data_IF_307668665885
#
_entry.id   IF_307668665885
#
_cell.length_a   1.000
_cell.length_b   1.000
_cell.length_c   1.000
_cell.angle_alpha   90.00
_cell.angle_beta   90.00
_cell.angle_gamma   90.00
#
_symmetry.space_group_name_H-M   'P 1'
#
loop_
_entity.id
_entity.type
_entity.pdbx_description
1 polymer ?
#
# COMPACT_ATOMS: atom_id res chain seq x y z
N UNK A 1 12.46 11.57 45.54
CA UNK A 1 12.90 11.77 44.34
C UNK A 1 12.44 11.42 43.11
N UNK A 2 12.83 9.83 43.18
CA UNK A 2 12.50 9.02 42.42
C UNK A 2 10.74 8.44 42.31
N UNK A 3 10.12 8.36 43.47
CA UNK A 3 8.61 7.92 43.19
C UNK A 3 7.80 8.89 42.55
N UNK A 4 7.90 10.56 42.57
CA UNK A 4 7.19 11.35 42.11
C UNK A 4 7.58 11.45 40.05
N UNK A 5 8.61 11.11 40.05
CA UNK A 5 9.20 10.76 38.96
C UNK A 5 8.58 9.26 38.07
N UNK A 6 8.25 8.18 38.82
CA UNK A 6 7.48 6.84 38.27
C UNK A 6 5.90 7.43 38.55
N UNK A 7 5.72 8.05 38.99
CA UNK A 7 3.87 8.62 39.47
C UNK A 7 3.99 9.61 37.87
N UNK A 8 4.80 10.93 38.01
CA UNK A 8 4.39 11.43 36.13
C UNK A 8 4.82 10.65 35.23
N UNK A 9 5.61 9.73 35.49
CA UNK A 9 5.65 8.62 33.99
C UNK A 9 4.02 7.37 33.84
N UNK A 10 3.97 7.20 34.28
CA UNK A 10 2.55 7.03 35.03
C UNK A 10 1.27 7.49 34.47
N UNK A 11 1.14 8.45 34.80
CA UNK A 11 0.26 9.40 34.31
C UNK A 11 0.06 10.19 32.70
N UNK A 12 1.42 10.19 32.39
CA UNK A 12 1.59 10.32 31.12
C UNK A 12 1.30 9.10 30.39
N UNK A 13 1.33 7.90 30.61
CA UNK A 13 1.15 6.69 29.65
C UNK A 13 -0.34 6.62 29.92
N UNK A 14 -0.73 6.80 31.18
CA UNK A 14 -2.42 7.12 30.91
C UNK A 14 -2.85 7.90 29.92
N UNK A 15 -2.65 9.05 30.12
CA UNK A 15 -2.88 9.59 29.06
C UNK A 15 -2.56 9.76 27.55
N UNK A 16 -1.91 9.54 27.56
CA UNK A 16 -1.38 8.99 25.93
C UNK A 16 -2.58 7.49 25.88
N UNK A 17 -2.83 6.82 26.54
CA UNK A 17 -3.71 5.99 26.42
C UNK A 17 -4.84 6.43 26.49
N UNK A 18 -5.99 6.61 27.03
CA UNK A 18 -7.07 7.26 26.37
C UNK A 18 -7.27 8.70 25.37
N UNK A 19 -5.80 8.87 24.57
CA UNK A 19 -5.98 9.95 23.55
C UNK A 19 -5.53 8.96 22.14
N UNK A 20 -5.53 7.47 22.68
CA UNK A 20 -5.23 6.46 21.33
C UNK A 20 -6.51 6.28 21.76
N UNK A 21 -7.28 5.48 22.56
CA UNK A 21 -8.91 5.09 22.59
C UNK A 21 -9.68 6.32 22.09
N UNK A 22 -9.86 7.83 21.87
CA UNK A 22 -10.42 8.40 21.48
C UNK A 22 -9.93 8.46 19.79
N UNK A 23 -9.23 8.34 19.12
CA UNK A 23 -8.43 7.97 18.23
C UNK A 23 -9.28 6.48 17.17
N UNK A 24 -9.96 5.81 17.79
CA UNK A 24 -10.43 4.41 17.35
C UNK A 24 -12.18 5.10 17.02
N UNK A 25 -12.33 5.34 18.18
CA UNK A 25 -13.89 5.91 17.97
C UNK A 25 -14.13 6.89 16.96
N UNK A 26 -13.09 7.92 16.55
CA UNK A 26 -13.08 8.88 15.51
C UNK A 26 -13.46 8.15 13.68
N UNK A 27 -12.44 6.88 14.03
CA UNK A 27 -12.41 6.00 13.21
C UNK A 27 -13.73 5.22 12.51
N UNK A 28 -14.89 4.98 13.40
CA UNK A 28 -15.95 4.40 13.27
C UNK A 28 -17.00 5.34 12.57
N UNK A 29 -16.66 7.26 13.32
CA UNK A 29 -17.70 8.13 12.55
C UNK A 29 -17.62 8.45 11.49
N UNK A 30 -16.47 7.82 11.02
CA UNK A 30 -16.14 8.46 9.08
C UNK A 30 -16.68 7.39 7.87
N UNK A 31 -17.56 6.26 8.25
CA UNK A 31 -18.57 4.95 7.59
C UNK A 31 -19.31 5.58 7.72
N UNK A 32 -19.81 6.65 8.18
CA UNK A 32 -21.35 7.00 7.71
C UNK A 32 -22.37 7.43 6.41
N UNK A 33 -21.95 7.10 5.29
CA UNK A 33 -22.95 7.31 4.29
C UNK A 33 -22.52 6.07 3.58
N UNK A 34 -23.48 5.01 4.08
CA UNK A 34 -23.49 3.85 2.90
C UNK A 34 -24.66 2.77 3.06
N UNK A 35 -26.15 3.45 3.89
CA UNK A 35 -27.07 2.09 3.59
C UNK A 35 -27.34 0.49 4.24
N UNK A 36 -26.52 0.27 5.06
CA UNK A 36 -26.65 -1.32 5.48
C UNK A 36 -26.89 -1.75 5.91
N UNK A 37 -26.25 -0.78 7.73
CA UNK A 37 -25.83 -1.64 9.33
C UNK A 37 -26.89 -1.56 10.27
N UNK A 38 -28.00 -1.78 10.13
CA UNK A 38 -29.09 -1.73 11.15
C UNK A 38 -28.72 -3.33 11.92
N UNK A 39 -28.33 -4.09 11.78
CA UNK A 39 -28.62 -5.37 11.94
C UNK A 39 -26.90 -5.50 12.42
N UNK A 40 -25.91 -5.40 11.67
CA UNK A 40 -24.46 -5.04 12.34
C UNK A 40 -24.47 -3.99 13.62
N UNK A 41 -25.38 -3.29 14.00
CA UNK A 41 -25.42 -2.11 15.27
C UNK A 41 -25.80 -3.41 16.61
N UNK A 42 -27.06 -4.16 15.99
CA UNK A 42 -27.76 -4.89 16.91
C UNK A 42 -26.66 -5.90 17.85
N UNK A 43 -25.45 -6.48 16.95
CA UNK A 43 -24.57 -7.41 16.69
C UNK A 43 -23.98 -6.87 18.04
N UNK A 44 -23.31 -5.85 17.74
CA UNK A 44 -22.12 -4.94 18.21
C UNK A 44 -22.67 -4.76 19.63
N UNK A 45 -23.89 -4.22 19.87
CA UNK A 45 -24.58 -3.78 21.02
C UNK A 45 -24.59 -5.03 22.54
N UNK A 46 -24.94 -6.87 21.58
CA UNK A 46 -25.16 -7.32 22.82
C UNK A 46 -23.84 -7.88 23.12
N UNK A 47 -22.67 -7.50 22.14
CA UNK A 47 -21.40 -8.09 22.77
C UNK A 47 -21.02 -7.51 23.38
N UNK A 48 -21.11 -6.11 23.90
CA UNK A 48 -20.65 -5.32 24.60
C UNK A 48 -20.84 -5.66 26.08
N UNK A 49 -22.12 -6.30 25.94
CA UNK A 49 -22.74 -6.46 27.32
C UNK A 49 -22.50 -8.18 27.84
N UNK A 50 -22.35 -8.46 27.10
CA UNK A 50 -21.46 -9.99 27.18
C UNK A 50 -20.64 -10.10 28.08
N UNK A 51 -19.93 -9.10 27.14
CA UNK A 51 -18.46 -8.98 27.69
C UNK A 51 -17.82 -8.47 29.21
N UNK A 52 -18.86 -7.08 29.26
CA UNK A 52 -18.85 -6.55 31.33
C UNK A 52 -19.52 -7.64 32.16
N UNK A 53 -20.02 -8.75 31.69
CA UNK A 53 -20.72 -9.49 32.87
C UNK A 53 -19.76 -10.20 33.54
N UNK A 54 -18.93 -10.81 31.94
CA UNK A 54 -18.08 -11.88 31.92
C UNK A 54 -16.78 -11.34 33.08
N UNK A 55 -16.29 -10.19 32.72
CA UNK A 55 -15.20 -9.20 33.44
C UNK A 55 -15.72 -9.00 34.72
N UNK A 56 -16.89 -9.11 35.45
CA UNK A 56 -17.32 -8.62 37.11
C UNK A 56 -17.29 -9.94 37.70
N UNK A 57 -17.60 -10.85 37.18
CA UNK A 57 -17.37 -12.36 37.77
C UNK A 57 -16.07 -12.92 38.08
N UNK A 58 -15.34 -12.44 37.31
CA UNK A 58 -13.81 -12.83 37.11
C UNK A 58 -13.34 -11.85 38.27
N UNK A 59 -13.78 -10.49 39.01
CA UNK A 59 -13.12 -9.74 39.74
C UNK A 59 -13.43 -10.03 41.43
N UNK A 60 -14.50 -11.41 41.99
CA UNK A 60 -14.63 -12.05 42.91
C UNK A 60 -13.73 -13.14 43.81
N UNK A 61 -12.62 -13.47 42.74
CA UNK A 61 -11.78 -14.49 43.07
C UNK A 61 -10.26 -14.00 43.45
N UNK A 62 -10.11 -12.75 43.94
CA UNK A 62 -8.99 -11.96 43.73
C UNK A 62 -8.25 -11.55 45.21
N UNK A 63 -8.09 -12.62 46.26
CA UNK A 63 -7.71 -12.33 47.42
C UNK A 63 -7.41 -13.71 47.99
N UNK A 64 -6.51 -14.28 47.20
CA UNK A 64 -5.08 -14.79 47.79
C UNK A 64 -3.80 -14.57 47.73
N UNK A 65 -2.99 -14.11 48.44
CA UNK A 65 -1.55 -13.28 47.96
C UNK A 65 -1.15 -14.64 47.48
N UNK A 66 -1.14 -14.69 45.76
CA UNK A 66 0.16 -15.18 45.37
C UNK A 66 0.80 -14.55 44.72
N UNK A 67 2.19 -14.28 45.06
CA UNK A 67 3.69 -13.96 44.98
C UNK A 67 3.78 -14.01 43.17
N UNK A 68 3.23 -13.27 42.22
CA UNK A 68 3.33 -14.20 40.69
C UNK A 68 4.49 -14.21 40.45
N UNK A 69 4.91 -15.60 40.29
CA UNK A 69 6.40 -16.08 40.04
C UNK A 69 6.99 -14.93 38.82
N UNK A 70 8.20 -14.26 39.04
CA UNK A 70 8.54 -13.52 38.07
C UNK A 70 8.39 -14.58 36.79
N UNK A 71 7.72 -14.26 35.94
CA UNK A 71 7.58 -14.55 34.72
C UNK A 71 9.18 -14.94 33.90
N UNK A 72 9.68 -16.10 33.97
CA UNK A 72 10.68 -16.37 33.55
C UNK A 72 11.07 -15.65 32.55
N UNK A 73 12.08 -14.45 31.84
CA UNK A 73 11.64 -13.64 30.96
C UNK A 73 12.93 -14.34 29.77
N UNK A 74 12.33 -15.30 29.08
CA UNK A 74 12.65 -16.63 28.12
C UNK A 74 13.72 -15.84 27.05
N UNK A 75 15.27 -15.55 27.53
CA UNK A 75 15.86 -15.11 26.84
C UNK A 75 16.12 -15.26 25.20
N UNK A 76 15.70 -13.80 24.64
CA UNK A 76 15.27 -13.65 23.22
C UNK A 76 16.59 -14.54 22.36
N UNK A 77 16.84 -14.98 21.47
CA UNK A 77 17.67 -15.21 20.65
C UNK A 77 18.41 -14.10 19.63
N UNK A 78 19.55 -13.04 19.96
CA UNK A 78 19.96 -12.05 19.77
C UNK A 78 20.64 -12.25 18.19
N UNK A 79 20.55 -10.97 17.02
CA UNK A 79 21.22 -11.60 15.97
C UNK A 79 22.10 -10.63 15.94
N UNK A 80 22.95 -11.19 14.80
CA UNK A 80 24.12 -10.34 14.37
C UNK A 80 24.13 -10.52 12.64
N UNK A 81 24.60 -9.13 12.21
CA UNK A 81 24.32 -8.66 11.13
C UNK A 81 25.60 -9.32 10.00
N UNK A 82 24.91 -10.67 9.26
CA UNK A 82 26.61 -11.15 8.04
C UNK A 82 27.31 -10.44 7.72
N UNK A 83 26.69 -9.45 7.03
CA UNK A 83 27.69 -8.29 6.10
C UNK A 83 28.16 -7.32 7.18
N UNK A 84 29.73 -6.47 6.73
CA UNK A 84 30.38 -5.53 7.12
C UNK A 84 29.77 -4.61 7.67
N UNK A 85 28.59 -4.20 6.89
CA UNK A 85 27.58 -3.20 7.28
C UNK A 85 26.84 -2.90 8.40
N UNK A 86 27.34 -2.47 9.52
CA UNK A 86 26.24 -2.51 10.72
C UNK A 86 25.40 -1.33 10.69
N UNK A 87 25.05 -0.79 10.00
CA UNK A 87 23.76 0.29 10.15
C UNK A 87 22.53 -0.25 9.34
N UNK A 88 21.44 0.28 9.94
CA UNK A 88 20.34 -0.33 9.08
C UNK A 88 19.79 0.51 8.35
N UNK A 89 20.18 0.80 7.36
CA UNK A 89 20.22 1.28 5.84
C UNK A 89 18.80 0.36 4.81
N UNK A 90 18.39 1.26 3.87
CA UNK A 90 17.62 0.84 2.92
C UNK A 90 18.06 -0.82 2.04
N UNK A 91 19.39 -0.27 1.86
CA UNK A 91 20.57 -1.58 1.51
C UNK A 91 20.78 -2.71 2.32
N UNK A 92 20.87 -2.67 3.50
CA UNK A 92 20.78 -3.28 4.65
C UNK A 92 19.84 -4.21 5.47
N UNK A 93 18.65 -4.31 4.30
CA UNK A 93 17.29 -4.58 4.80
C UNK A 93 17.57 -6.22 4.76
N UNK A 94 16.97 -6.82 6.32
CA UNK A 94 17.40 -8.72 6.25
C UNK A 94 15.92 -8.77 7.26
N UNK A 95 15.68 -10.11 6.33
CA UNK A 95 14.85 -11.05 7.03
C UNK A 95 15.12 -12.28 8.11
N UNK A 96 14.68 -12.32 9.38
CA UNK A 96 15.43 -13.25 9.98
C UNK A 96 14.17 -14.63 9.50
N UNK A 97 15.27 -15.24 9.54
CA UNK A 97 14.76 -16.79 9.22
C UNK A 97 14.94 -18.12 10.27
N UNK A 98 14.36 -18.89 10.50
CA UNK A 98 14.12 -20.45 11.10
C UNK A 98 15.54 -20.99 10.50
N UNK A 99 16.71 -21.47 10.77
CA UNK A 99 17.45 -22.61 9.48
C UNK A 99 16.66 -23.74 10.35
N UNK A 100 17.14 -25.17 9.34
CA UNK A 100 16.71 -26.12 9.43
C UNK A 100 17.30 -26.66 11.07
N UNK A 101 18.58 -26.02 11.20
CA UNK A 101 19.02 -26.62 12.62
C UNK A 101 18.46 -25.93 13.73
N UNK A 102 17.39 -24.95 13.16
CA UNK A 102 16.98 -24.82 14.30
C UNK A 102 16.53 -23.05 14.88
N UNK A 103 18.38 -22.82 14.37
CA UNK A 103 19.39 -21.10 14.91
C UNK A 103 17.79 -20.05 13.97
N UNK A 104 17.95 -19.07 14.79
CA UNK A 104 17.50 -17.97 14.18
C UNK A 104 18.65 -17.08 13.34
N UNK A 105 18.42 -16.86 12.21
CA UNK A 105 19.39 -16.37 10.45
C UNK A 105 18.77 -14.87 9.84
N UNK A 106 19.56 -13.97 10.15
CA UNK A 106 19.89 -12.91 8.76
C UNK A 106 19.70 -13.42 7.52
N UNK A 107 18.87 -13.46 6.76
CA UNK A 107 18.95 -13.28 5.12
C UNK A 107 18.72 -12.18 4.68
N UNK A 108 20.01 -11.87 3.91
CA UNK A 108 19.59 -10.50 3.26
C UNK A 108 18.69 -10.43 2.03
N UNK A 109 17.20 -9.35 2.29
CA UNK A 109 17.07 -8.78 1.30
C UNK A 109 17.32 -8.33 0.03
N UNK A 110 16.82 -8.32 -0.95
CA UNK A 110 17.07 -7.46 -2.11
C UNK A 110 15.87 -6.35 -1.88
N UNK A 111 16.46 -4.96 -1.98
CA UNK A 111 15.09 -3.84 -2.33
C UNK A 111 14.09 -4.17 -3.54
N UNK A 112 12.99 -3.93 -3.26
CA UNK A 112 11.50 -4.25 -3.92
C UNK A 112 11.73 -2.71 -5.09
N UNK A 113 11.90 -3.42 -6.59
CA UNK A 113 11.95 -2.41 -7.64
C UNK A 113 10.61 -2.10 -7.60
N UNK A 114 10.38 -0.93 -7.94
CA UNK A 114 9.45 0.11 -9.19
C UNK A 114 9.55 -0.64 -10.72
N UNK A 115 8.26 -1.46 -10.80
CA UNK A 115 8.29 -1.71 -12.41
C UNK A 115 7.84 -0.88 -13.69
N UNK A 116 7.78 -1.19 -14.32
CA UNK A 116 7.42 -0.27 -16.03
C UNK A 116 5.55 0.31 -15.73
N UNK A 117 5.98 1.85 -15.76
CA UNK A 117 5.24 2.55 -15.50
C UNK A 117 4.94 3.61 -16.87
N UNK A 118 3.41 3.99 -17.44
CA UNK A 118 3.17 4.56 -18.59
C UNK A 118 3.83 5.86 -18.02
N UNK A 119 4.26 6.60 -18.97
CA UNK A 119 5.06 8.18 -18.61
C UNK A 119 3.48 9.27 -19.09
N UNK A 120 2.51 9.14 -19.26
CA UNK A 120 1.01 10.05 -19.71
C UNK A 120 0.48 9.44 -18.41
N UNK A 121 -0.48 8.75 -18.21
CA UNK A 121 -0.66 8.01 -17.21
C UNK A 121 -0.44 7.87 -15.56
N UNK A 122 0.84 7.83 -15.75
CA UNK A 122 1.65 6.85 -14.45
C UNK A 122 1.31 5.26 -13.81
N UNK A 123 0.50 4.97 -15.07
CA UNK A 123 -0.33 3.63 -14.23
C UNK A 123 0.58 2.67 -14.48
N UNK A 124 0.45 1.47 -14.20
CA UNK A 124 1.65 0.10 -14.19
C UNK A 124 1.14 -0.18 -15.22
N UNK A 125 2.34 -0.78 -15.99
CA UNK A 125 1.98 -1.89 -16.96
C UNK A 125 2.01 -3.24 -16.93
N UNK A 126 0.82 -3.56 -17.26
CA UNK A 126 0.34 -5.00 -16.63
C UNK A 126 1.11 -6.18 -17.70
N UNK A 127 1.08 -7.30 -16.64
CA UNK A 127 1.89 -8.44 -17.64
C UNK A 127 3.52 -8.20 -17.46
N UNK A 128 4.29 -7.25 -17.25
CA UNK A 128 5.20 -7.03 -17.05
C UNK A 128 5.63 -7.17 -15.51
N UNK A 129 6.55 -8.48 -14.95
CA UNK A 129 7.05 -8.36 -13.30
C UNK A 129 7.60 -7.12 -12.99
N UNK A 130 7.65 -7.00 -11.74
CA UNK A 130 8.25 -5.86 -11.07
C UNK A 130 10.04 -6.38 -10.63
N UNK A 131 10.61 -6.53 -11.36
CA UNK A 131 12.33 -6.71 -11.29
C UNK A 131 13.13 -5.75 -11.21
N UNK A 132 14.14 -6.19 -10.47
CA UNK A 132 15.36 -5.06 -10.54
C UNK A 132 16.34 -5.20 -11.92
N UNK A 133 16.45 -3.73 -12.41
CA UNK A 133 17.41 -3.86 -13.90
C UNK A 133 18.46 -5.39 -14.29
N UNK A 134 19.17 -6.11 -13.38
CA UNK A 134 20.02 -6.60 -13.58
C UNK A 134 19.29 -8.31 -14.08
N UNK A 135 17.92 -8.53 -13.45
CA UNK A 135 16.76 -9.17 -13.42
C UNK A 135 16.11 -9.38 -14.64
N UNK A 136 15.58 -7.86 -15.53
CA UNK A 136 15.19 -7.71 -16.87
C UNK A 136 16.66 -7.87 -18.05
N UNK A 137 17.86 -8.29 -18.11
CA UNK A 137 18.56 -8.71 -18.86
C UNK A 137 18.25 -10.04 -19.68
N UNK A 138 18.71 -10.11 -20.55
CA UNK A 138 18.33 -10.89 -21.86
C UNK A 138 18.86 -12.65 -21.58
N UNK A 139 19.54 -12.49 -20.66
CA UNK A 139 19.77 -14.06 -20.03
C UNK A 139 19.20 -14.65 -19.07
N UNK A 140 18.60 -13.72 -18.16
CA UNK A 140 17.68 -14.09 -17.05
C UNK A 140 16.01 -14.08 -17.57
N UNK A 141 16.27 -13.32 -18.56
CA UNK A 141 14.35 -13.28 -18.84
C UNK A 141 14.13 -12.95 -19.97
N UNK A 142 13.26 -14.12 -20.67
CA UNK A 142 12.66 -14.53 -21.89
C UNK A 142 12.01 -13.12 -22.58
N UNK A 143 12.19 -12.93 -23.75
CA UNK A 143 11.11 -11.40 -24.41
C UNK A 143 9.58 -11.38 -24.19
N UNK A 144 9.26 -12.88 -23.94
CA UNK A 144 7.59 -12.55 -23.71
C UNK A 144 6.86 -12.20 -22.54
N UNK A 145 8.28 -12.14 -21.20
CA UNK A 145 7.48 -11.76 -20.18
C UNK A 145 8.28 -10.17 -19.72
N UNK A 146 8.77 -9.85 -20.45
CA UNK A 146 9.40 -8.34 -20.73
C UNK A 146 8.65 -7.23 -21.59
N UNK A 147 7.56 -7.96 -22.63
CA UNK A 147 7.07 -7.03 -23.53
C UNK A 147 5.70 -7.66 -23.57
N UNK A 148 4.99 -6.81 -23.96
CA UNK A 148 3.01 -6.94 -24.45
C UNK A 148 3.00 -6.81 -25.70
N UNK A 149 2.16 -7.76 -26.55
CA UNK A 149 2.27 -7.57 -28.04
C UNK A 149 0.65 -6.83 -28.59
N UNK A 150 1.20 -5.71 -28.16
CA UNK A 150 0.34 -4.63 -28.74
C UNK A 150 0.96 -3.55 -29.18
N UNK A 151 0.53 -2.29 -29.90
CA UNK A 151 1.17 -1.20 -30.29
C UNK A 151 1.71 -0.29 -29.05
N UNK A 152 2.87 -0.17 -28.96
CA UNK A 152 3.52 0.97 -27.95
C UNK A 152 3.71 -0.04 -26.56
N UNK A 153 3.58 -1.69 -26.58
CA UNK A 153 3.53 -2.48 -25.93
C UNK A 153 4.78 -2.42 -24.66
N UNK A 154 4.98 -2.38 -23.09
CA UNK A 154 5.56 -2.27 -22.39
C UNK A 154 6.15 -0.54 -21.88
N UNK A 155 5.62 0.37 -22.96
CA UNK A 155 6.12 1.91 -23.10
C UNK A 155 4.66 2.33 -22.70
N UNK A 156 3.48 2.45 -23.28
CA UNK A 156 2.16 2.94 -22.80
C UNK A 156 1.09 1.95 -22.37
N UNK A 157 0.11 2.29 -21.63
CA UNK A 157 -1.00 1.58 -21.21
C UNK A 157 -2.27 1.59 -22.06
N UNK A 158 -2.95 0.71 -21.94
CA UNK A 158 -3.39 0.45 -22.82
C UNK A 158 -5.04 1.24 -23.38
N UNK A 159 -5.32 1.97 -22.32
CA UNK A 159 -5.65 3.26 -22.66
C UNK A 159 -5.27 4.63 -22.77
N UNK A 160 -4.17 5.03 -22.87
CA UNK A 160 -3.04 5.74 -23.44
C UNK A 160 -2.91 5.87 -24.93
N UNK A 161 -2.56 4.46 -25.45
CA UNK A 161 -2.31 4.00 -26.60
C UNK A 161 -4.00 4.16 -27.14
N UNK A 162 -5.43 3.77 -26.78
CA UNK A 162 -6.72 3.87 -27.34
C UNK A 162 -6.80 5.71 -27.40
N UNK A 163 -6.58 6.25 -27.02
CA UNK A 163 -7.00 8.20 -26.49
C UNK A 163 -6.01 8.65 -27.77
N UNK A 164 -4.59 7.83 -28.44
CA UNK A 164 -3.35 8.24 -29.09
C UNK A 164 -4.48 7.89 -30.63
N UNK A 165 -4.42 6.25 -29.96
CA UNK A 165 -5.53 5.95 -31.97
C UNK A 165 -6.31 7.46 -32.07
N UNK A 166 -7.54 7.64 -31.10
CA UNK A 166 -8.50 7.92 -31.20
C UNK A 166 -8.16 9.58 -32.06
N UNK A 167 -6.84 10.30 -31.01
CA UNK A 167 -6.85 11.47 -31.15
C UNK A 167 -6.05 11.51 -32.85
N UNK A 168 -5.39 10.59 -33.04
CA UNK A 168 -5.04 11.23 -34.79
C UNK A 168 -5.74 10.59 -35.47
N UNK A 169 -6.89 9.57 -35.51
CA UNK A 169 -7.90 9.49 -36.75
C UNK A 169 -8.51 11.21 -36.53
N UNK A 170 -9.11 11.62 -35.16
CA UNK A 170 -10.04 12.51 -35.37
C UNK A 170 -9.04 14.27 -36.14
N UNK A 171 -7.66 13.72 -35.78
CA UNK A 171 -7.58 15.14 -35.97
C UNK A 171 -7.07 15.29 -37.51
N UNK A 172 -6.95 14.11 -37.93
CA UNK A 172 -6.75 13.99 -39.62
C UNK A 172 -7.83 14.17 -40.09
N UNK A 173 -9.08 13.72 -39.63
CA UNK A 173 -10.72 13.68 -40.07
C UNK A 173 -10.54 15.47 -40.05
N UNK A 174 -10.43 16.34 -39.16
CA UNK A 174 -10.36 17.47 -38.85
C UNK A 174 -9.63 18.40 -40.09
N UNK A 175 -8.11 17.63 -40.24
CA UNK A 175 -7.46 18.35 -41.05
C UNK A 175 -7.70 18.63 -42.71
N UNK A 176 -8.67 16.86 -43.10
CA UNK A 176 -9.55 16.98 -44.50
C UNK A 176 -10.70 17.81 -44.57
N UNK A 177 -11.68 17.84 -43.63
CA UNK A 177 -12.70 18.77 -43.50
C UNK A 177 -12.53 20.19 -43.81
N UNK A 178 -11.32 20.76 -42.90
CA UNK A 178 -10.76 21.83 -42.86
C UNK A 178 -10.55 22.59 -44.40
N UNK A 179 -9.70 21.79 -44.83
CA UNK A 179 -9.59 21.92 -46.01
C UNK A 179 -10.35 21.62 -47.32
N UNK A 180 -11.06 20.63 -47.30
CA UNK A 180 -12.21 20.87 -48.53
C UNK A 180 -12.92 22.26 -47.69
N UNK A 181 -13.45 22.72 -46.55
CA UNK A 181 -14.11 23.88 -46.46
C UNK A 181 -13.80 25.18 -46.42
N UNK A 182 -12.52 25.07 -46.95
CA UNK A 182 -11.36 26.30 -47.54
C UNK A 182 -11.26 26.48 -49.31
N UNK A 183 -11.23 25.05 -49.83
CA UNK A 183 -11.66 24.93 -51.09
C UNK A 183 -12.89 25.32 -51.94
N UNK A 184 -13.72 25.20 -51.38
CA UNK A 184 -15.04 25.75 -50.97
C UNK A 184 -15.06 27.41 -51.39
N UNK A 185 -15.01 27.42 -49.81
CA UNK A 185 -14.95 29.05 -49.76
C UNK A 185 -14.16 29.88 -50.96
N UNK A 186 -12.43 29.72 -51.12
CA UNK A 186 -11.92 29.41 -52.04
C UNK A 186 -12.95 30.04 -53.88
N UNK A 187 -13.85 28.82 -54.07
CA UNK A 187 -14.47 29.05 -55.24
C UNK A 187 -15.78 29.73 -55.31
N UNK A 188 -16.47 29.94 -54.08
CA UNK A 188 -17.57 30.60 -54.14
C UNK A 188 -17.17 32.22 -54.03
N UNK A 189 -15.63 32.74 -53.10
CA UNK A 189 -15.22 34.02 -53.65
C UNK A 189 -14.99 34.56 -55.19
N UNK A 190 -14.56 33.31 -55.32
CA UNK A 190 -14.13 33.62 -57.64
C UNK A 190 -15.61 33.77 -58.27
N UNK A 191 -16.54 32.68 -57.66
CA UNK A 191 -18.10 33.26 -58.46
C UNK A 191 -18.52 33.85 -58.08
N UNK A 192 -18.33 35.02 -56.97
CA UNK A 192 -18.97 36.38 -56.68
C UNK A 192 -17.96 37.84 -57.73
N UNK A 193 -17.16 37.26 -58.01
CA UNK A 193 -16.56 38.28 -58.70
C UNK A 193 -16.42 38.44 -59.94
N UNK A 194 -16.84 37.35 -60.76
CA UNK A 194 -17.27 37.00 -62.54
C UNK A 194 -18.69 37.93 -61.91
#
# INVERSE_FOLDING_TARGET
>A
MEVRKNLQKKERKLKDLLRSGNCILRKFRKCQEDSSDHVLCFFCQVDMKLVSRKTLLFQSNLTLGVETPAKYSKMVQRLTYRKRHSYATRSNQNRVVKTPGGRLVFQSTKKRASGPKCPVTGKRIQGIPHLRPTEYKRSRLSRNRRTVNRAYGGVLSSGAVRERIIRAFLVEEQKIVKKVLKIQKAKEKQSSKS
#
